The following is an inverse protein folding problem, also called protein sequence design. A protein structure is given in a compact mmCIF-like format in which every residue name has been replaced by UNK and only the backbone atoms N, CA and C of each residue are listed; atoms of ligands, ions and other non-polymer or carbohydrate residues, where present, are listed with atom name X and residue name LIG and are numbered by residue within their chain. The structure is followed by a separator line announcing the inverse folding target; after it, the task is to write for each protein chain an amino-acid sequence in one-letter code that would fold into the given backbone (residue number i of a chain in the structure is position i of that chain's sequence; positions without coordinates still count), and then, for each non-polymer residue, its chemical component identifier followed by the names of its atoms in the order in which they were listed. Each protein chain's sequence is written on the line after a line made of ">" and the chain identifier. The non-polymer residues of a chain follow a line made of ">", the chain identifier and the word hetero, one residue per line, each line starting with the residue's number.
data_IF_372653162241
#
_entry.id   IF_372653162241
#
_cell.length_a   1.000
_cell.length_b   1.000
_cell.length_c   1.000
_cell.angle_alpha   90.00
_cell.angle_beta   90.00
_cell.angle_gamma   90.00
#
_symmetry.space_group_name_H-M   'P 1'
#
loop_
_entity.id
_entity.type
_entity.pdbx_description
1 polymer ?
#
# COMPACT_ATOMS: atom_id res chain seq x y z
N UNK A 1 -3.53 -4.57 6.48
CA UNK A 1 -4.20 -3.75 6.79
C UNK A 1 -5.54 -3.75 6.50
N UNK A 2 -6.94 -4.29 7.09
CA UNK A 2 -8.13 -4.20 6.62
C UNK A 2 -8.67 -2.78 7.46
N UNK A 3 -9.12 -1.60 7.09
CA UNK A 3 -9.57 -0.93 7.65
C UNK A 3 -11.43 -0.21 6.89
N UNK A 4 -11.78 1.12 7.64
CA UNK A 4 -12.67 1.53 7.03
C UNK A 4 -12.30 2.56 5.92
N UNK A 5 -13.31 3.30 4.52
CA UNK A 5 -12.78 4.21 4.01
C UNK A 5 -11.94 5.32 5.49
N UNK A 6 -12.55 5.71 5.91
CA UNK A 6 -12.13 6.83 7.29
C UNK A 6 -10.89 6.65 7.66
N UNK A 7 -10.39 5.40 8.07
CA UNK A 7 -9.62 4.53 8.43
C UNK A 7 -7.98 4.22 7.46
N UNK A 8 -8.73 4.61 6.29
CA UNK A 8 -6.91 4.43 4.75
C UNK A 8 -6.00 5.63 5.24
N UNK A 9 -6.20 6.40 5.71
CA UNK A 9 -4.89 7.33 6.52
C UNK A 9 -4.05 6.77 7.66
N UNK A 10 -5.04 6.70 8.62
CA UNK A 10 -4.63 5.92 9.94
C UNK A 10 -3.69 4.69 9.27
N UNK A 11 -4.54 3.65 8.22
CA UNK A 11 -3.50 2.63 7.84
C UNK A 11 -2.12 2.80 7.16
N UNK A 12 -2.24 4.00 6.08
CA UNK A 12 -1.04 4.62 5.41
C UNK A 12 0.10 4.66 6.40
N UNK A 13 -0.12 6.01 7.75
CA UNK A 13 0.78 6.14 8.05
C UNK A 13 0.86 5.54 9.27
N UNK A 14 0.31 4.60 9.72
CA UNK A 14 1.16 3.41 10.49
C UNK A 14 2.11 2.53 9.80
N UNK A 15 1.66 1.95 8.88
CA UNK A 15 2.85 1.13 7.83
C UNK A 15 3.54 2.40 7.52
N UNK A 16 4.14 3.24 7.00
CA UNK A 16 5.39 3.71 7.30
C UNK A 16 5.95 4.24 8.69
N UNK A 17 5.19 4.30 9.43
CA UNK A 17 5.92 4.33 10.82
C UNK A 17 6.28 2.90 11.24
N UNK A 18 6.01 2.28 10.95
CA UNK A 18 6.53 0.50 11.71
C UNK A 18 7.49 0.22 10.82
N UNK A 19 7.44 0.66 9.27
CA UNK A 19 8.71 0.48 8.60
C UNK A 19 10.06 1.22 8.87
N UNK A 20 9.86 2.32 9.41
CA UNK A 20 10.83 3.84 9.78
C UNK A 20 10.86 4.23 8.62
N UNK A 21 9.82 4.26 7.04
CA UNK A 21 9.85 4.89 5.98
C UNK A 21 8.93 6.05 6.34
N UNK A 22 9.79 7.54 5.41
CA UNK A 22 9.15 8.47 5.10
C UNK A 22 8.12 8.24 3.99
N UNK A 23 7.09 8.75 3.94
CA UNK A 23 5.51 8.92 3.15
C UNK A 23 6.11 9.54 2.27
N UNK A 24 6.33 9.65 1.17
CA UNK A 24 6.42 9.48 -0.55
C UNK A 24 5.41 9.56 -1.47
N UNK A 25 5.18 10.61 -2.38
CA UNK A 25 4.81 10.35 -3.52
C UNK A 25 4.23 9.05 -4.51
N UNK A 26 5.52 8.72 -4.70
CA UNK A 26 5.61 7.23 -5.28
C UNK A 26 5.69 5.94 -4.74
N UNK A 27 5.87 6.28 -3.71
CA UNK A 27 5.39 4.47 -2.63
C UNK A 27 4.53 4.53 -2.41
N UNK A 28 3.02 5.57 -2.86
CA UNK A 28 1.73 4.96 -2.09
C UNK A 28 1.14 4.75 -3.81
N UNK A 29 0.28 4.00 -3.90
CA UNK A 29 -0.54 3.40 -5.19
C UNK A 29 -2.02 3.35 -4.93
N UNK A 30 -2.99 4.49 -5.30
CA UNK A 30 -3.91 4.39 -4.78
C UNK A 30 -4.71 3.21 -6.36
N UNK A 31 -5.59 2.60 -5.71
CA UNK A 31 -6.17 1.66 -6.87
C UNK A 31 -7.76 2.27 -7.50
N UNK A 32 -8.04 1.91 -8.86
CA UNK A 32 -9.46 2.55 -8.72
C UNK A 32 -9.92 1.42 -9.62
N UNK A 33 -11.16 1.26 -10.62
CA UNK A 33 -11.80 0.36 -11.47
C UNK A 33 -10.89 0.55 -12.55
N UNK A 34 -10.59 1.89 -12.83
CA UNK A 34 -9.92 2.15 -14.10
C UNK A 34 -8.74 1.57 -14.47
N UNK A 35 -8.12 1.51 -12.79
CA UNK A 35 -6.29 1.40 -12.98
C UNK A 35 -6.06 -0.23 -13.63
N UNK A 36 -5.01 0.03 -14.77
CA UNK A 36 -4.77 -1.08 -15.98
C UNK A 36 -3.41 -1.49 -14.74
N UNK A 37 -3.16 -2.62 -15.64
CA UNK A 37 -2.12 -3.75 -15.62
C UNK A 37 -0.92 -2.75 -16.07
N UNK A 38 -0.49 -2.26 -16.71
CA UNK A 38 0.96 -1.36 -17.00
C UNK A 38 1.19 -0.56 -16.06
N UNK A 39 -0.02 0.40 -14.84
CA UNK A 39 0.62 0.68 -14.12
C UNK A 39 0.63 0.29 -12.98
N UNK A 40 0.15 -0.90 -12.33
CA UNK A 40 0.37 -1.55 -11.65
C UNK A 40 1.96 -2.51 -11.32
N UNK A 41 1.97 -2.94 -13.06
CA UNK A 41 3.14 -3.96 -12.80
C UNK A 41 4.49 -2.47 -12.94
N UNK A 42 4.50 -1.05 -13.60
CA UNK A 42 4.98 -0.11 -13.14
C UNK A 42 5.99 0.12 -11.77
N UNK A 43 4.34 -0.15 -11.02
CA UNK A 43 4.87 0.31 -9.70
C UNK A 43 5.11 -1.02 -8.80
N UNK A 44 4.68 -2.07 -9.45
CA UNK A 44 5.55 -3.15 -8.87
C UNK A 44 6.78 -3.29 -8.79
N UNK A 45 7.58 -2.39 -9.99
CA UNK A 45 8.61 -2.40 -10.38
C UNK A 45 9.42 -1.34 -9.58
N UNK A 46 9.02 -0.62 -9.05
CA UNK A 46 9.48 0.47 -8.13
C UNK A 46 9.31 0.44 -6.42
N UNK A 47 8.08 -0.90 -6.42
CA UNK A 47 8.50 -1.62 -5.04
C UNK A 47 9.60 -2.38 -4.76
N UNK A 48 9.83 -3.29 -6.05
CA UNK A 48 10.75 -4.30 -5.87
C UNK A 48 12.56 -3.49 -6.20
N UNK A 49 12.47 -2.60 -6.59
CA UNK A 49 13.66 -1.95 -6.86
C UNK A 49 14.09 -0.73 -6.10
N UNK A 50 13.51 -0.11 -5.24
CA UNK A 50 13.59 1.05 -4.31
C UNK A 50 13.88 0.00 -2.93
N UNK A 51 15.61 0.09 -3.02
CA UNK A 51 16.34 -0.82 -1.85
C UNK A 51 15.35 -0.28 -0.46
N UNK A 52 14.76 -1.08 0.51
CA UNK A 52 14.68 -0.72 1.90
C UNK A 52 13.40 0.26 1.69
N UNK A 53 13.07 0.99 1.07
CA UNK A 53 11.69 1.84 0.69
C UNK A 53 10.87 0.64 0.99
N UNK A 54 9.27 1.42 1.93
CA UNK A 54 8.13 1.06 1.99
C UNK A 54 6.77 1.66 0.95
N UNK A 55 6.44 0.74 0.09
CA UNK A 55 5.78 0.97 -0.84
C UNK A 55 4.81 0.53 -0.36
N UNK A 56 3.27 1.12 -0.91
CA UNK A 56 1.78 0.93 -0.31
C UNK A 56 0.59 0.85 -1.57
N UNK A 57 -0.26 -0.50 -2.20
CA UNK A 57 -0.92 -0.50 -2.84
C UNK A 57 -2.63 -0.46 -1.51
N UNK A 58 -3.36 0.76 -2.18
CA UNK A 58 -4.04 1.42 -1.40
C UNK A 58 -5.62 0.64 -2.07
N UNK A 59 -6.26 0.16 -1.48
CA UNK A 59 -7.50 -0.28 -2.14
C UNK A 59 -7.36 -1.47 -3.10
N UNK A 60 -6.77 -2.19 -3.13
CA UNK A 60 -6.76 -3.77 -4.11
C UNK A 60 -7.66 -4.05 -4.32
N UNK A 61 -8.69 -4.35 -4.05
CA UNK A 61 -10.13 -4.58 -4.38
C UNK A 61 -10.63 -3.78 -5.69
N UNK A 62 -10.45 -2.77 -5.73
CA UNK A 62 -10.75 -2.25 -6.75
C UNK A 62 -10.55 -2.68 -8.22
N UNK A 63 -9.22 -3.33 -7.84
CA UNK A 63 -8.60 -3.61 -9.23
C UNK A 63 -9.67 -4.67 -9.97
N UNK A 64 -9.73 -4.68 -11.28
CA UNK A 64 -10.29 -5.73 -12.13
C UNK A 64 -9.71 -7.24 -11.82
N UNK A 65 -9.88 -8.10 -11.36
CA UNK A 65 -9.87 -10.28 -11.29
C UNK A 65 -8.25 -10.26 -12.55
N UNK A 66 -8.77 -9.89 -13.04
CA UNK A 66 -7.76 -10.14 -14.08
C UNK A 66 -6.47 -9.14 -13.69
N UNK A 67 -6.56 -7.92 -13.32
CA UNK A 67 -4.96 -7.74 -12.76
C UNK A 67 -4.40 -7.96 -11.89
N UNK A 68 -5.46 -8.29 -10.53
CA UNK A 68 -5.13 -9.31 -9.14
C UNK A 68 -4.48 -10.38 -9.90
N UNK A 69 -4.86 -10.66 -10.65
CA UNK A 69 -4.19 -12.07 -10.61
C UNK A 69 -2.77 -11.96 -11.81
N UNK A 70 -2.98 -11.33 -12.85
CA UNK A 70 -1.63 -10.86 -13.30
C UNK A 70 -0.10 -10.33 -12.25
N UNK A 71 -1.15 -9.30 -11.11
CA UNK A 71 -0.35 -8.94 -10.24
C UNK A 71 0.60 -9.91 -9.17
N UNK A 72 -0.93 -10.79 -9.20
CA UNK A 72 -0.11 -11.77 -8.03
C UNK A 72 0.97 -12.67 -8.81
N UNK A 73 1.04 -13.08 -10.14
CA UNK A 73 1.86 -14.08 -10.79
C UNK A 73 3.05 -13.35 -10.72
N UNK A 74 3.26 -11.94 -10.82
CA UNK A 74 4.24 -11.44 -11.37
C UNK A 74 4.78 -10.87 -10.03
N UNK A 75 4.03 -10.83 -8.79
CA UNK A 75 4.79 -11.04 -7.51
C UNK A 75 5.21 -12.33 -6.91
N UNK A 76 4.88 -13.44 -7.14
CA UNK A 76 5.19 -14.77 -7.64
C UNK A 76 6.95 -14.91 -7.87
N UNK A 77 6.55 -14.18 -9.20
CA UNK A 77 7.69 -14.79 -10.19
C UNK A 77 9.23 -13.71 -9.78
N UNK A 78 8.86 -12.36 -9.00
CA UNK A 78 9.89 -12.26 -8.72
C UNK A 78 10.50 -12.07 -7.10
N UNK A 79 9.42 -12.91 -6.97
CA UNK A 79 10.07 -13.20 -5.05
C UNK A 79 10.65 -14.37 -5.13
N UNK A 80 10.46 -15.31 -6.36
CA UNK A 80 11.44 -16.45 -6.67
C UNK A 80 12.75 -16.29 -7.13
N UNK A 81 12.67 -15.06 -8.71
CA UNK A 81 13.67 -15.18 -9.52
C UNK A 81 14.61 -14.27 -8.61
N UNK A 82 14.29 -13.43 -7.64
CA UNK A 82 15.24 -13.01 -6.61
C UNK A 82 15.21 -12.97 -5.21
N UNK A 83 15.18 -14.06 -4.78
CA UNK A 83 14.85 -13.86 -2.95
C UNK A 83 16.06 -13.67 -2.09
N UNK A 84 16.81 -13.22 -2.47
CA UNK A 84 18.08 -11.76 -1.84
C UNK A 84 17.55 -10.65 -1.45
N UNK A 85 16.56 -10.50 -2.90
CA UNK A 85 16.18 -8.90 -2.96
C UNK A 85 15.05 -8.47 -1.98
N UNK A 86 15.50 -7.84 -0.89
CA UNK A 86 14.56 -7.31 0.22
C UNK A 86 13.32 -6.36 -0.42
N UNK A 87 12.30 -6.59 -0.02
CA UNK A 87 11.48 -5.26 -0.65
C UNK A 87 10.00 -5.49 0.56
N UNK A 88 9.17 -4.54 0.40
CA UNK A 88 8.19 -4.13 1.87
C UNK A 88 7.05 -3.42 0.40
N UNK A 89 5.97 -4.50 0.53
CA UNK A 89 4.77 -4.00 0.08
C UNK A 89 3.64 -4.06 1.12
N UNK A 90 3.03 -2.89 1.74
CA UNK A 90 2.07 -2.68 2.39
C UNK A 90 0.68 -2.58 1.58
N UNK A 91 -0.62 -3.41 1.80
CA UNK A 91 -1.44 -3.78 1.30
C UNK A 91 -2.79 -2.86 2.85
N UNK A 92 -3.21 -1.77 2.11
CA UNK A 92 -4.41 -1.11 2.79
C UNK A 92 -5.75 -1.43 2.11
N UNK A 93 -6.32 -1.89 2.63
CA UNK A 93 -8.04 -2.51 1.90
C UNK A 93 -9.19 -2.13 3.26
N UNK A 94 -9.74 -1.94 1.92
CA UNK A 94 -11.40 -1.45 2.89
C UNK A 94 -12.40 -3.03 2.82
N UNK A 95 -12.24 -3.46 1.77
CA UNK A 95 -12.63 -5.00 1.79
C UNK A 95 -12.13 -6.30 2.94
N UNK A 96 -13.08 -6.82 2.92
CA UNK A 96 -12.42 -8.13 3.91
C UNK A 96 -11.28 -8.75 3.47
N UNK A 97 -10.00 -8.78 4.26
CA UNK A 97 -8.40 -10.00 3.42
C UNK A 97 -9.03 -10.72 3.26
N UNK A 98 -10.14 -11.73 3.68
CA UNK A 98 -10.80 -12.98 3.26
C UNK A 98 -11.32 -13.61 1.91
N UNK A 99 -11.66 -12.25 1.13
CA UNK A 99 -12.22 -12.10 0.24
C UNK A 99 -11.04 -11.45 -1.11
N UNK A 100 -9.97 -11.09 -0.43
CA UNK A 100 -9.32 -10.29 -1.68
C UNK A 100 -8.08 -11.42 -2.16
N UNK A 101 -8.52 -11.86 -3.29
CA UNK A 101 -7.35 -12.88 -4.20
C UNK A 101 -6.38 -13.01 -3.79
N UNK A 102 -5.97 -11.67 -4.10
CA UNK A 102 -4.21 -10.99 -3.99
C UNK A 102 -3.67 -11.21 -2.61
N UNK A 103 -4.62 -10.80 -1.59
CA UNK A 103 -3.83 -11.31 -0.12
C UNK A 103 -3.76 -12.71 -0.24
N UNK A 104 -5.10 -13.46 -0.36
CA UNK A 104 -4.90 -15.12 -0.30
C UNK A 104 -3.43 -15.93 -0.98
N UNK A 105 -3.79 -15.58 -2.28
CA UNK A 105 -2.76 -15.70 -3.12
C UNK A 105 -1.41 -15.84 -2.41
N UNK A 106 -1.06 -14.55 -1.95
CA UNK A 106 0.47 -13.81 -1.39
C UNK A 106 0.24 -14.60 -0.07
N UNK A 107 -0.53 -15.27 0.76
CA UNK A 107 -0.13 -15.60 1.92
C UNK A 107 0.87 -17.20 1.57
N UNK A 108 0.55 -17.76 0.60
CA UNK A 108 1.16 -18.70 0.36
C UNK A 108 2.63 -18.92 -0.07
N UNK A 109 2.82 -17.70 0.22
CA UNK A 109 4.84 -17.50 0.19
C UNK A 109 5.40 -17.68 1.18
N UNK A 110 4.37 -17.33 2.46
CA UNK A 110 4.78 -17.52 3.75
C UNK A 110 5.92 -16.25 3.77
N UNK A 111 5.99 -14.79 3.16
CA UNK A 111 6.53 -14.00 3.15
C UNK A 111 5.64 -12.70 3.01
N UNK A 112 3.85 -12.71 4.06
CA UNK A 112 3.45 -12.29 3.71
C UNK A 112 2.83 -11.90 5.57
N UNK A 113 3.70 -10.70 6.37
CA UNK A 113 2.83 -10.56 7.80
C UNK A 113 1.82 -9.49 7.68
N UNK A 114 0.43 -9.87 8.54
CA UNK A 114 -0.47 -9.20 8.57
C UNK A 114 -0.33 -8.47 9.92
N UNK A 115 -0.69 -7.11 9.67
CA UNK A 115 -0.88 -6.20 10.79
C UNK A 115 -1.91 -5.84 11.18
N UNK A 116 -2.07 -5.85 12.81
CA UNK A 116 -3.57 -5.53 13.24
C UNK A 116 -3.59 -4.77 13.97
N UNK A 117 -5.26 -4.10 14.11
CA UNK A 117 -5.69 -2.59 14.28
C UNK A 117 -4.89 -1.92 15.62
N UNK A 118 -4.18 -3.35 16.61
CA UNK A 118 -3.38 -2.53 17.87
C UNK A 118 -2.67 -1.93 17.27
N UNK A 119 -1.73 -2.50 16.16
CA UNK A 119 -0.20 -2.30 15.59
C UNK A 119 -0.45 -0.95 15.22
N UNK A 120 -1.89 -0.41 14.67
CA UNK A 120 -2.16 0.67 13.94
C UNK A 120 -1.61 1.76 15.38
N UNK A 121 -1.41 3.04 14.59
CA UNK A 121 -0.98 4.56 15.40
C UNK A 121 -2.35 4.21 15.85
N UNK A 122 -2.76 4.96 17.38
CA UNK A 122 -3.82 5.49 18.05
C UNK A 122 -3.90 6.85 17.50
N UNK A 123 -5.56 7.64 18.08
CA UNK A 123 -5.82 8.80 17.37
C UNK A 123 -4.98 9.70 17.81
N UNK A 124 -4.30 9.88 19.36
CA UNK A 124 -3.45 10.84 19.39
C UNK A 124 -1.85 10.41 18.35
N UNK A 125 -1.69 9.69 18.20
CA UNK A 125 -0.39 8.99 17.75
C UNK A 125 -0.60 9.70 16.31
N UNK A 126 -1.46 9.72 15.64
CA UNK A 126 -1.84 9.92 14.27
C UNK A 126 -1.86 11.97 14.32
N UNK A 127 -2.86 12.14 15.00
CA UNK A 127 -2.63 13.70 15.09
C UNK A 127 -1.42 14.08 15.27
N UNK A 128 -0.16 13.92 15.78
CA UNK A 128 1.16 14.40 15.96
C UNK A 128 1.55 14.03 15.21
N UNK A 129 1.59 12.75 14.30
CA UNK A 129 2.57 12.30 12.91
C UNK A 129 1.95 13.74 11.85
N UNK A 130 0.58 13.64 11.84
CA UNK A 130 -0.16 14.50 10.42
C UNK A 130 0.16 15.90 10.82
N UNK A 131 0.72 15.92 12.26
CA UNK A 131 0.77 17.66 12.61
C UNK A 131 2.20 17.87 11.94
N UNK A 132 3.83 16.98 12.29
CA UNK A 132 4.99 16.73 11.67
C UNK A 132 4.85 17.12 10.11
N UNK A 133 4.34 16.31 9.48
CA UNK A 133 3.88 16.08 8.25
C UNK A 133 4.19 17.50 7.81
N UNK A 134 2.78 18.16 7.98
CA UNK A 134 2.19 19.68 7.52
C UNK A 134 2.92 20.21 7.73
N UNK A 135 4.06 20.49 8.96
CA UNK A 135 4.89 21.64 9.72
C UNK A 135 6.22 21.39 8.70
N UNK A 136 6.31 20.33 7.91
CA UNK A 136 7.86 19.55 7.28
C UNK A 136 7.23 20.18 5.68
N UNK A 137 7.22 21.03 5.45
CA UNK A 137 7.11 21.55 3.87
C UNK A 137 6.16 20.71 2.56
N UNK A 138 4.57 20.27 3.37
CA UNK A 138 3.41 20.17 2.75
C UNK A 138 3.21 20.91 1.74
N UNK A 139 3.21 20.91 0.66
CA UNK A 139 2.82 21.87 -0.24
C UNK A 139 1.40 21.75 -0.12
N UNK A 140 0.33 21.89 0.03
CA UNK A 140 -1.15 22.01 -0.14
C UNK A 140 -1.98 21.91 -1.27
N UNK A 141 -1.52 20.92 -2.11
CA UNK A 141 -2.40 20.91 -3.56
C UNK A 141 -3.81 20.13 -3.42
N UNK A 142 -4.63 21.52 -3.72
CA UNK A 142 -5.91 21.38 -4.19
C UNK A 142 -6.34 21.54 -4.98
N UNK A 143 -6.70 19.91 -5.73
CA UNK A 143 -6.81 20.18 -7.16
C UNK A 143 -8.18 21.00 -7.35
N UNK A 144 -8.45 22.11 -8.12
CA UNK A 144 -9.06 22.95 -8.67
C UNK A 144 -10.21 21.89 -10.15
N UNK A 145 -9.56 20.67 -10.08
CA UNK A 145 -10.60 20.01 -11.18
C UNK A 145 -11.18 18.79 -10.16
N UNK A 146 -12.73 18.85 -10.93
CA UNK A 146 -14.04 18.04 -10.58
C UNK A 146 -14.10 18.48 -9.03
N UNK A 147 -14.73 19.62 -8.89
CA UNK A 147 -16.24 20.06 -8.07
C UNK A 147 -16.57 18.26 -7.12
N UNK A 148 -16.14 18.59 -5.76
CA UNK A 148 -17.46 17.67 -4.86
C UNK A 148 -17.78 18.74 -3.85
#
# INVERSE_FOLDING_TARGET
>A
VETSYEGILRGILSLFQLTKGQPQVHHIFYCSDTTSWTEIRAFAYRCFYSQGASHQLIRPELLSALVQDQFTRFLHKFAKQEPKRLFRLGIVTTASTSHLQLVNSLKTLQIVSTIQDQDLLDKTALQEVIKELIKGNSTLVTSHIAGL
#
